data_IF_587468490081
#
_entry.id   IF_587468490081
#
_cell.length_a   1.000
_cell.length_b   1.000
_cell.length_c   1.000
_cell.angle_alpha   90.00
_cell.angle_beta   90.00
_cell.angle_gamma   90.00
#
_symmetry.space_group_name_H-M   'P 1'
#
loop_
_entity.id
_entity.type
_entity.pdbx_description
1 polymer ?
#
# COMPACT_ATOMS: atom_id res chain seq x y z
N UNK A 1 10.75 13.48 22.70
CA UNK A 1 11.03 12.99 21.51
C UNK A 1 10.17 11.74 21.37
N UNK A 2 9.14 11.50 20.90
CA UNK A 2 8.35 10.90 20.39
C UNK A 2 8.88 9.64 19.29
N UNK A 3 8.84 8.66 19.81
CA UNK A 3 10.20 7.56 19.11
C UNK A 3 8.75 6.64 18.15
N UNK A 4 9.11 7.53 16.89
CA UNK A 4 8.53 6.85 15.53
C UNK A 4 8.38 5.66 15.89
N UNK A 5 7.49 4.85 16.25
CA UNK A 5 7.08 3.11 16.98
C UNK A 5 7.11 2.69 15.27
N UNK A 6 8.17 2.91 14.47
CA UNK A 6 8.19 2.27 12.78
C UNK A 6 7.58 1.08 12.74
N UNK A 7 6.16 0.86 13.14
CA UNK A 7 5.83 -0.55 13.35
C UNK A 7 5.46 -1.57 12.33
N UNK A 8 6.00 -2.34 12.86
CA UNK A 8 6.48 -3.35 11.53
C UNK A 8 5.15 -3.89 10.49
N UNK A 9 4.05 -3.85 11.16
CA UNK A 9 2.94 -3.86 10.06
C UNK A 9 2.85 -2.89 9.16
N UNK A 10 3.04 -1.61 9.82
CA UNK A 10 3.27 -0.51 8.40
C UNK A 10 4.49 -0.83 7.39
N UNK A 11 5.59 -1.09 7.63
CA UNK A 11 6.85 -1.47 7.17
C UNK A 11 6.30 -2.62 5.80
N UNK A 12 5.82 -3.43 6.41
CA UNK A 12 5.36 -5.14 6.08
C UNK A 12 4.26 -4.27 4.68
N UNK A 13 2.97 -3.62 4.78
CA UNK A 13 2.71 -3.03 4.26
C UNK A 13 2.89 -2.33 2.90
N UNK A 14 3.91 -1.44 3.64
CA UNK A 14 4.40 -0.35 2.48
C UNK A 14 5.37 -0.83 1.65
N UNK A 15 5.70 -2.40 2.01
CA UNK A 15 6.46 -2.91 0.71
C UNK A 15 5.90 -3.98 0.20
N UNK A 16 4.87 -4.68 0.97
CA UNK A 16 3.30 -5.02 -0.03
C UNK A 16 3.01 -4.00 -1.29
N UNK A 17 2.87 -3.33 -1.14
CA UNK A 17 2.17 -1.76 -1.92
C UNK A 17 3.50 -1.64 -3.11
N UNK A 18 4.85 -1.12 -2.59
CA UNK A 18 5.94 -1.28 -3.60
C UNK A 18 5.76 -2.32 -4.49
N UNK A 19 5.60 -3.67 -4.09
CA UNK A 19 5.79 -5.08 -4.96
C UNK A 19 4.21 -5.21 -5.66
N UNK A 20 3.33 -4.46 -5.01
CA UNK A 20 2.45 -4.66 -5.80
C UNK A 20 1.75 -5.11 -7.22
N UNK A 21 1.10 -5.87 -8.25
CA UNK A 21 1.17 -6.50 -9.24
C UNK A 21 2.60 -6.72 -10.12
N UNK A 22 3.67 -6.97 -9.64
CA UNK A 22 4.81 -7.33 -10.02
C UNK A 22 5.03 -9.12 -10.15
N UNK A 23 4.20 -9.45 -9.25
CA UNK A 23 4.59 -10.95 -9.10
C UNK A 23 3.41 -11.57 -9.25
N UNK A 24 1.81 -11.10 -9.50
CA UNK A 24 0.81 -12.23 -9.87
C UNK A 24 0.87 -12.03 -11.52
N UNK A 25 0.71 -13.07 -12.14
CA UNK A 25 0.27 -13.46 -13.72
C UNK A 25 -0.81 -12.50 -13.93
N UNK A 26 -1.95 -12.28 -13.10
CA UNK A 26 -3.23 -11.26 -12.95
C UNK A 26 -2.67 -10.29 -13.14
N UNK A 27 -1.61 -10.01 -12.08
CA UNK A 27 -0.73 -8.26 -11.89
C UNK A 27 -0.42 -7.84 -13.05
N UNK A 28 0.80 -8.73 -13.65
CA UNK A 28 1.27 -8.15 -15.04
C UNK A 28 -0.40 -8.21 -15.85
N UNK A 29 -0.86 -8.80 -16.15
CA UNK A 29 -2.36 -8.79 -16.95
C UNK A 29 -3.26 -7.21 -16.80
N UNK A 30 -3.18 -7.16 -15.49
CA UNK A 30 -3.77 -5.36 -14.97
C UNK A 30 -2.88 -4.87 -15.45
N UNK A 31 -1.76 -4.70 -15.24
CA UNK A 31 -0.53 -3.85 -15.05
C UNK A 31 -0.75 -3.22 -13.47
N UNK A 32 0.48 -3.01 -13.21
CA UNK A 32 0.97 -2.49 -11.90
C UNK A 32 -0.27 -1.31 -11.20
N UNK A 33 -0.33 -0.45 -12.17
CA UNK A 33 -1.56 0.88 -12.02
C UNK A 33 -2.53 0.47 -11.88
N UNK A 34 -3.16 -1.07 -12.15
CA UNK A 34 -4.77 -0.95 -12.36
C UNK A 34 -4.54 -1.75 -10.43
N UNK A 35 -3.67 -2.47 -10.08
CA UNK A 35 -3.48 -3.11 -8.83
C UNK A 35 -3.30 -1.89 -7.66
N UNK A 36 -2.22 -0.75 -7.61
CA UNK A 36 -2.58 -0.17 -6.87
C UNK A 36 -3.43 1.14 -6.97
N UNK A 37 -4.51 0.94 -8.00
CA UNK A 37 -5.36 2.06 -8.05
C UNK A 37 -6.52 1.13 -7.10
N UNK A 38 -6.27 -0.46 -7.81
CA UNK A 38 -8.04 -0.83 -6.33
C UNK A 38 -7.43 -1.15 -5.07
N UNK A 39 -6.16 -1.02 -5.06
CA UNK A 39 -5.36 -1.05 -3.64
C UNK A 39 -5.86 0.24 -3.01
N UNK A 40 -5.41 1.60 -3.47
CA UNK A 40 -6.25 2.75 -3.18
C UNK A 40 -7.69 2.57 -2.44
N UNK A 41 -8.66 2.20 -3.82
CA UNK A 41 -10.07 2.04 -3.35
C UNK A 41 -10.85 1.28 -2.20
N UNK A 42 -9.65 0.07 -2.28
CA UNK A 42 -9.75 -0.82 -1.16
C UNK A 42 -10.06 -0.81 0.47
N UNK A 43 -8.49 0.58 0.53
CA UNK A 43 -7.69 0.87 1.30
C UNK A 43 -8.97 2.14 2.16
N UNK A 44 -9.62 3.32 1.39
CA UNK A 44 -10.17 4.32 1.54
C UNK A 44 -11.65 3.33 2.04
N UNK A 45 -11.91 2.50 2.04
CA UNK A 45 -13.33 1.46 2.35
C UNK A 45 -12.78 1.18 3.69
N UNK A 46 -11.49 0.90 4.08
CA UNK A 46 -11.46 0.01 5.20
C UNK A 46 -11.26 1.39 6.44
N UNK A 47 -12.09 0.62 7.31
CA UNK A 47 -12.44 1.22 8.73
C UNK A 47 -11.58 1.16 9.67
N UNK A 48 -10.92 -0.18 9.54
CA UNK A 48 -9.81 -0.35 10.89
C UNK A 48 -8.77 -0.92 10.43
N UNK A 49 -7.78 -0.47 10.29
CA UNK A 49 -6.10 -0.58 9.72
C UNK A 49 -5.59 -1.11 11.48
N UNK A 50 -5.73 -1.22 12.55
CA UNK A 50 -5.19 -1.73 13.51
C UNK A 50 -4.38 -1.16 14.02
N UNK A 51 -2.84 -1.80 13.63
CA UNK A 51 -1.20 -0.80 14.08
C UNK A 51 -0.72 -0.15 12.87
N UNK A 52 -1.43 -0.76 11.41
CA UNK A 52 -1.09 0.40 10.39
C UNK A 52 -1.27 1.52 10.46
N UNK A 53 -0.16 2.65 9.79
CA UNK A 53 -0.53 4.37 9.62
C UNK A 53 -0.85 3.63 8.33
N UNK A 54 -2.09 4.40 8.08
CA UNK A 54 -3.03 4.40 6.47
C UNK A 54 -2.17 5.31 6.02
N UNK A 55 -1.59 6.30 6.57
CA UNK A 55 -1.32 7.33 6.26
C UNK A 55 0.02 7.18 5.33
N UNK A 56 0.83 6.62 6.39
CA UNK A 56 2.11 6.59 5.08
C UNK A 56 1.83 5.52 4.13
N UNK A 57 0.71 4.25 4.45
CA UNK A 57 0.51 3.52 3.69
C UNK A 57 0.02 4.25 2.03
N UNK A 58 -0.96 4.73 2.43
CA UNK A 58 -1.35 5.42 1.14
C UNK A 58 -1.10 6.46 0.71
N UNK A 59 -0.13 7.01 0.87
CA UNK A 59 1.24 7.72 0.69
C UNK A 59 1.99 7.34 -0.48
N UNK A 60 2.30 6.45 0.18
CA UNK A 60 3.10 5.13 -0.49
C UNK A 60 2.47 4.51 -2.13
N UNK A 61 0.94 4.58 -1.88
CA UNK A 61 0.25 3.81 -3.02
C UNK A 61 0.15 4.51 -4.42
N UNK A 62 0.12 6.26 -3.77
CA UNK A 62 -0.41 7.38 -4.37
C UNK A 62 1.04 7.41 -4.97
N UNK A 63 2.26 7.61 -4.89
CA UNK A 63 3.47 8.08 -4.86
C UNK A 63 3.92 6.79 -6.17
N UNK A 64 3.47 5.15 -5.70
CA UNK A 64 3.92 4.63 -7.13
C UNK A 64 2.72 4.78 -8.03
N UNK A 65 1.74 5.47 -7.49
CA UNK A 65 1.11 5.21 -8.94
C UNK A 65 0.96 5.94 -9.90
N UNK A 66 2.04 7.08 -9.48
CA UNK A 66 2.44 8.11 -10.37
C UNK A 66 3.66 8.23 -11.12
N UNK A 67 4.67 6.97 -10.72
CA UNK A 67 5.55 6.55 -11.23
C UNK A 67 5.37 5.72 -12.41
#
# INVERSE_FOLDING_TARGET
MSKQQSNSATKSEVSFVKRLGNWSEQGSKLGRKACLDGYIQGAEKRTDWGNIDKNAVLKVAQTALAQ
#
